data_IF_141551037313
#
_entry.id   IF_141551037313
#
_cell.length_a   1.000
_cell.length_b   1.000
_cell.length_c   1.000
_cell.angle_alpha   90.00
_cell.angle_beta   90.00
_cell.angle_gamma   90.00
#
_symmetry.space_group_name_H-M   'P 1'
#
loop_
_entity.id
_entity.type
_entity.pdbx_description
1 polymer ?
#
# COMPACT_ATOMS: atom_id res chain seq x y z
N UNK A 1 -64.66 25.80 8.79
CA UNK A 1 -65.24 25.22 8.85
C UNK A 1 -64.38 24.02 8.30
N UNK A 2 -64.39 22.58 8.77
CA UNK A 2 -64.08 21.44 8.83
C UNK A 2 -64.02 20.70 7.26
N UNK A 3 -62.91 20.24 6.45
CA UNK A 3 -63.09 19.01 6.10
C UNK A 3 -63.38 18.51 5.03
N UNK A 4 -62.33 17.82 4.13
CA UNK A 4 -62.09 16.21 3.55
C UNK A 4 -62.54 16.55 1.84
N UNK A 5 -61.33 16.12 1.51
CA UNK A 5 -61.01 15.38 0.71
C UNK A 5 -62.19 14.00 -0.31
N UNK A 6 -62.05 14.01 -1.55
CA UNK A 6 -62.04 13.19 -2.38
C UNK A 6 -60.90 12.53 -3.25
N UNK A 7 -60.02 11.69 -3.13
CA UNK A 7 -59.59 11.22 -4.20
C UNK A 7 -59.41 10.76 -5.39
N UNK A 8 -59.47 10.44 -6.75
CA UNK A 8 -59.18 9.98 -7.32
C UNK A 8 -57.89 9.74 -8.15
N UNK A 9 -57.40 8.79 -8.21
CA UNK A 9 -55.86 8.62 -9.78
C UNK A 9 -56.42 9.10 -10.89
N UNK A 10 -55.25 9.16 -11.14
CA UNK A 10 -54.16 8.70 -12.21
C UNK A 10 -53.05 8.13 -12.53
N UNK A 11 -52.80 7.14 -12.29
CA UNK A 11 -51.74 6.39 -12.79
C UNK A 11 -51.18 6.61 -14.02
N UNK A 12 -49.94 7.20 -14.28
CA UNK A 12 -49.24 7.78 -15.83
C UNK A 12 -48.10 6.94 -15.42
N UNK A 13 -47.86 5.40 -15.43
CA UNK A 13 -46.83 4.74 -15.77
C UNK A 13 -45.76 5.35 -16.46
N UNK A 14 -44.56 5.54 -15.86
CA UNK A 14 -43.39 6.27 -16.50
C UNK A 14 -41.84 5.46 -15.94
N UNK A 15 -41.75 4.22 -15.63
CA UNK A 15 -41.23 3.77 -16.12
C UNK A 15 -40.86 2.77 -17.32
N UNK A 16 -39.40 3.27 -17.67
CA UNK A 16 -38.62 2.95 -18.26
C UNK A 16 -37.50 3.92 -19.39
N UNK A 17 -36.87 4.78 -18.16
CA UNK A 17 -35.23 5.09 -18.77
C UNK A 17 -34.15 5.36 -17.99
N UNK A 18 -34.08 4.19 -16.53
CA UNK A 18 -33.46 3.75 -15.76
C UNK A 18 -32.43 3.17 -15.90
N UNK A 19 -31.96 2.46 -17.04
CA UNK A 19 -31.00 1.80 -16.92
C UNK A 19 -29.60 2.33 -18.18
N UNK A 20 -29.62 3.25 -17.99
CA UNK A 20 -28.37 4.14 -18.39
C UNK A 20 -27.29 4.83 -18.03
N UNK A 21 -27.91 5.22 -17.01
CA UNK A 21 -27.68 6.47 -16.33
C UNK A 21 -27.04 6.06 -14.76
N UNK A 22 -27.00 4.76 -14.86
CA UNK A 22 -27.54 4.33 -13.55
C UNK A 22 -25.85 3.49 -13.77
N UNK A 23 -24.68 2.86 -14.65
CA UNK A 23 -23.42 3.01 -15.10
C UNK A 23 -21.98 4.20 -15.01
N UNK A 24 -23.15 5.17 -15.54
CA UNK A 24 -22.20 6.84 -15.88
C UNK A 24 -22.15 6.90 -14.35
N UNK A 25 -22.88 6.77 -13.76
CA UNK A 25 -23.01 7.18 -12.29
C UNK A 25 -22.06 6.65 -11.04
N UNK A 26 -22.00 5.56 -11.44
CA UNK A 26 -21.06 4.19 -11.02
C UNK A 26 -19.84 4.27 -11.54
N UNK A 27 -19.75 4.55 -13.04
CA UNK A 27 -18.63 5.13 -13.45
C UNK A 27 -17.52 6.34 -13.15
N UNK A 28 -18.38 7.33 -12.99
CA UNK A 28 -18.11 8.70 -12.26
C UNK A 28 -17.80 8.76 -10.45
N UNK A 29 -18.69 7.92 -9.73
CA UNK A 29 -18.67 7.54 -8.55
C UNK A 29 -16.39 6.80 -7.83
N UNK A 30 -16.65 5.85 -9.31
CA UNK A 30 -15.19 4.80 -9.14
C UNK A 30 -13.94 6.13 -9.25
N UNK A 31 -14.38 7.09 -10.48
CA UNK A 31 -13.71 7.99 -10.54
C UNK A 31 -13.29 9.07 -9.75
N UNK A 32 -14.44 9.59 -9.08
CA UNK A 32 -14.08 10.38 -7.75
C UNK A 32 -13.32 9.59 -6.24
N UNK A 33 -14.03 8.36 -6.40
CA UNK A 33 -12.74 7.49 -5.23
C UNK A 33 -11.56 7.32 -5.26
N UNK A 34 -11.48 7.08 -6.74
CA UNK A 34 -10.00 7.08 -7.22
C UNK A 34 -9.19 8.88 -7.15
N UNK A 35 -9.94 9.69 -7.50
CA UNK A 35 -9.31 10.97 -7.18
C UNK A 35 -9.11 10.99 -5.77
N UNK A 36 -10.02 11.07 -4.87
CA UNK A 36 -9.94 10.85 -3.47
C UNK A 36 -8.88 10.41 -2.85
N UNK A 37 -8.13 8.61 -3.61
CA UNK A 37 -7.50 8.12 -3.05
C UNK A 37 -6.00 8.92 -3.56
N UNK A 38 -5.83 9.56 -4.33
CA UNK A 38 -4.63 9.97 -5.51
C UNK A 38 -4.62 11.11 -4.84
N UNK A 39 -5.55 12.21 -4.23
CA UNK A 39 -5.39 13.37 -3.38
C UNK A 39 -5.13 13.13 -2.44
N UNK A 40 -5.51 12.10 -1.21
CA UNK A 40 -5.37 11.22 -0.23
C UNK A 40 -3.69 11.10 0.06
N UNK A 41 -2.88 10.86 -1.37
CA UNK A 41 -1.92 9.82 -1.49
C UNK A 41 -0.99 11.46 -1.34
N UNK A 42 -1.19 12.23 -2.31
CA UNK A 42 -0.69 13.37 -2.57
C UNK A 42 -0.43 14.57 -1.48
N UNK A 43 -1.43 14.44 -0.72
CA UNK A 43 -1.59 15.01 0.47
C UNK A 43 -0.21 14.47 1.71
N UNK A 44 -1.01 13.81 1.76
CA UNK A 44 -0.05 12.27 2.52
C UNK A 44 1.56 12.52 2.23
N UNK A 45 2.14 12.88 0.61
CA UNK A 45 3.67 13.21 0.07
C UNK A 45 3.99 14.43 0.75
N UNK A 46 3.16 15.47 0.67
CA UNK A 46 3.12 16.74 1.03
C UNK A 46 3.62 16.89 2.51
N UNK A 47 2.23 16.41 3.09
CA UNK A 47 2.68 16.40 4.90
C UNK A 47 3.88 15.53 5.26
N UNK A 48 4.87 14.27 4.27
CA UNK A 48 6.36 14.10 4.75
C UNK A 48 7.12 15.03 4.23
N UNK A 49 6.97 15.42 3.04
CA UNK A 49 7.85 16.66 2.64
C UNK A 49 8.46 17.75 3.67
N UNK A 50 6.83 18.46 4.54
CA UNK A 50 6.86 19.57 5.45
C UNK A 50 7.28 19.02 6.80
N UNK A 51 7.08 17.47 6.74
CA UNK A 51 8.23 17.13 8.38
C UNK A 51 9.51 17.05 7.93
N UNK A 52 9.83 16.22 6.97
CA UNK A 52 11.78 16.59 6.75
C UNK A 52 12.42 18.01 6.76
N UNK A 53 11.34 18.49 5.94
CA UNK A 53 12.01 19.75 5.98
C UNK A 53 11.99 20.79 7.77
N UNK A 54 11.24 20.41 7.99
CA UNK A 54 11.04 21.18 9.84
C UNK A 54 12.42 19.99 10.76
N UNK A 55 12.11 18.65 10.64
CA UNK A 55 13.42 18.21 11.24
C UNK A 55 14.77 18.57 11.09
N UNK A 56 14.97 18.61 9.87
CA UNK A 56 16.45 19.53 9.06
C UNK A 56 16.72 20.90 9.73
N UNK A 57 15.51 21.83 10.62
CA UNK A 57 15.60 22.85 10.79
C UNK A 57 16.02 23.13 12.15
N UNK A 58 15.85 21.77 13.39
CA UNK A 58 15.79 22.20 14.72
C UNK A 58 17.10 20.91 15.00
N UNK A 59 18.18 21.37 14.87
CA UNK A 59 19.09 21.18 15.71
C UNK A 59 20.14 22.06 16.30
N UNK A 60 20.11 22.32 17.48
CA UNK A 60 20.76 22.63 18.29
C UNK A 60 21.71 21.50 19.15
N UNK A 61 23.35 21.33 18.72
CA UNK A 61 23.86 20.41 19.17
C UNK A 61 23.50 20.31 20.96
N UNK A 62 23.93 19.38 21.89
CA UNK A 62 24.50 18.91 23.02
C UNK A 62 24.29 17.49 22.81
N UNK A 63 25.32 16.58 23.92
CA UNK A 63 25.77 15.87 24.67
C UNK A 63 25.34 13.84 24.28
N UNK A 64 26.50 13.53 24.10
CA UNK A 64 26.77 12.72 24.63
C UNK A 64 26.51 11.30 25.39
N UNK A 65 26.19 10.28 24.10
CA UNK A 65 25.83 9.06 24.54
C UNK A 65 25.89 8.20 23.24
N UNK A 66 26.52 6.91 23.63
CA UNK A 66 26.88 6.18 22.54
C UNK A 66 25.92 6.20 21.11
N UNK A 67 25.89 6.90 19.87
CA UNK A 67 25.01 7.14 19.03
C UNK A 67 25.80 6.21 17.70
N UNK A 68 25.10 5.22 17.72
CA UNK A 68 24.97 4.66 16.11
C UNK A 68 24.29 5.49 15.04
N UNK A 69 25.12 5.98 14.28
CA UNK A 69 24.70 7.17 13.30
C UNK A 69 23.32 6.90 12.73
N UNK A 70 22.88 8.21 12.87
CA UNK A 70 21.11 7.77 12.41
C UNK A 70 21.28 7.28 10.70
N UNK A 71 22.38 7.47 9.81
CA UNK A 71 22.59 6.77 8.41
C UNK A 71 23.01 5.36 8.62
N UNK A 72 23.26 5.08 9.57
CA UNK A 72 23.75 3.48 9.79
C UNK A 72 22.51 2.38 10.10
N UNK A 73 21.50 3.32 10.81
CA UNK A 73 20.52 2.76 11.04
C UNK A 73 19.28 2.37 9.81
N UNK A 74 19.32 3.66 8.93
CA UNK A 74 18.93 3.73 7.96
C UNK A 74 19.02 2.65 6.69
N UNK A 75 20.36 2.37 6.50
CA UNK A 75 21.01 1.73 5.46
C UNK A 75 20.43 -0.38 6.04
N UNK A 76 20.31 -0.22 7.63
CA UNK A 76 19.23 -1.77 7.78
C UNK A 76 17.81 -1.46 7.36
N UNK A 77 17.26 -0.79 7.60
CA UNK A 77 16.03 -0.75 7.17
C UNK A 77 16.03 -0.57 5.26
N UNK A 78 16.93 0.08 4.75
CA UNK A 78 16.72 -0.27 3.32
C UNK A 78 17.28 -1.70 3.00
N UNK A 79 18.50 -1.41 3.31
CA UNK A 79 18.44 -3.49 2.81
C UNK A 79 17.32 -4.58 3.58
N UNK A 80 17.02 -4.06 4.47
CA UNK A 80 15.39 -5.43 5.08
C UNK A 80 14.62 -4.99 3.90
N UNK A 81 14.10 -3.70 3.39
CA UNK A 81 13.17 -3.42 2.45
C UNK A 81 13.47 -4.02 1.18
N UNK A 82 14.76 -4.08 0.84
CA UNK A 82 14.93 -4.15 -0.53
C UNK A 82 15.12 -6.03 -0.74
N UNK A 83 15.55 -6.31 0.50
CA UNK A 83 15.71 -8.14 0.65
C UNK A 83 14.19 -8.79 0.56
N UNK A 84 12.89 -7.83 1.23
CA UNK A 84 11.71 -8.33 1.80
C UNK A 84 11.06 -8.12 0.61
N UNK A 85 11.17 -6.95 -0.23
CA UNK A 85 10.19 -6.79 -1.58
C UNK A 85 11.12 -8.67 -3.03
N UNK A 86 12.16 -8.12 -2.89
CA UNK A 86 12.71 -9.28 -4.18
C UNK A 86 12.62 -10.66 -3.36
N UNK A 87 12.32 -11.33 -2.00
CA UNK A 87 11.60 -12.55 -1.91
C UNK A 87 10.43 -12.69 -2.03
N UNK A 88 9.54 -11.73 -1.82
CA UNK A 88 8.23 -11.62 -2.15
C UNK A 88 7.82 -11.62 -3.32
N UNK A 89 8.54 -10.77 -4.56
CA UNK A 89 8.00 -10.86 -5.98
C UNK A 89 8.71 -12.00 -6.27
N UNK A 90 9.72 -12.61 -5.70
CA UNK A 90 10.71 -13.83 -6.03
C UNK A 90 10.07 -15.15 -5.80
N UNK A 91 8.98 -15.38 -5.02
CA UNK A 91 8.57 -16.11 -4.42
C UNK A 91 9.24 -16.95 -3.34
N UNK A 92 10.97 -16.26 -2.91
CA UNK A 92 12.00 -17.37 -2.06
C UNK A 92 11.20 -17.45 -0.76
N UNK A 93 10.57 -18.54 -0.56
CA UNK A 93 10.08 -18.90 0.70
C UNK A 93 11.12 -19.06 2.12
N UNK A 94 11.91 -19.29 1.46
CA UNK A 94 13.36 -19.24 2.55
C UNK A 94 13.72 -18.08 3.20
N UNK A 95 13.36 -17.06 2.08
CA UNK A 95 14.39 -15.28 2.57
C UNK A 95 12.96 -14.74 3.30
N UNK A 96 12.04 -15.36 2.49
CA UNK A 96 10.64 -14.98 3.52
C UNK A 96 10.60 -15.25 4.56
N UNK A 97 11.06 -16.36 5.13
CA UNK A 97 10.81 -16.77 6.26
C UNK A 97 11.45 -16.63 7.47
N UNK A 98 12.81 -15.57 6.86
CA UNK A 98 13.80 -15.43 7.67
C UNK A 98 13.38 -13.39 7.86
N UNK A 99 12.66 -12.78 6.77
CA UNK A 99 12.68 -11.22 6.60
C UNK A 99 11.18 -11.62 7.31
N UNK A 100 10.44 -11.91 7.37
CA UNK A 100 9.11 -12.04 7.77
C UNK A 100 8.61 -12.74 9.32
N UNK A 101 7.50 -12.27 10.34
CA UNK A 101 6.72 -12.75 11.29
C UNK A 101 6.52 -13.74 10.74
N UNK A 102 6.07 -15.03 11.44
CA UNK A 102 5.08 -16.19 11.37
C UNK A 102 4.08 -15.99 10.42
N UNK A 103 3.47 -15.09 11.38
CA UNK A 103 1.90 -14.53 10.62
C UNK A 103 2.28 -13.86 8.98
N UNK A 104 2.93 -12.70 8.89
CA UNK A 104 3.43 -12.56 7.20
C UNK A 104 3.59 -13.73 6.41
N UNK A 105 4.51 -14.43 7.15
CA UNK A 105 5.01 -15.84 6.51
C UNK A 105 4.17 -16.47 5.74
N UNK A 106 3.08 -16.52 6.53
CA UNK A 106 1.98 -17.41 6.64
C UNK A 106 0.94 -16.85 4.89
N UNK A 107 0.61 -15.60 5.67
CA UNK A 107 -0.79 -15.13 4.79
C UNK A 107 0.19 -14.82 3.30
N UNK A 108 1.67 -14.87 3.01
CA UNK A 108 1.96 -15.06 1.53
C UNK A 108 2.58 -16.13 1.10
N UNK A 109 2.57 -17.22 1.81
CA UNK A 109 2.83 -18.40 1.48
C UNK A 109 1.62 -19.52 1.25
N UNK A 110 0.94 -19.01 2.26
CA UNK A 110 -0.65 -20.21 2.42
C UNK A 110 -1.77 -19.09 1.64
N UNK A 111 -1.45 -18.31 0.06
CA UNK A 111 -2.25 -18.71 -0.64
C UNK A 111 -2.32 -20.32 -1.54
N UNK A 112 -2.92 -20.46 -1.00
CA UNK A 112 -3.44 -21.95 -0.78
C UNK A 112 -4.57 -22.22 -1.94
N UNK A 113 -4.96 -21.32 -2.09
CA UNK A 113 -6.21 -20.98 -3.55
C UNK A 113 -6.11 -19.77 -4.57
N UNK A 114 -4.77 -19.81 -5.32
CA UNK A 114 -4.25 -19.34 -6.56
C UNK A 114 -4.73 -20.30 -7.69
N UNK A 115 -6.05 -20.99 -7.38
CA UNK A 115 -6.70 -21.22 -8.93
C UNK A 115 -5.83 -21.57 -9.98
N UNK A 116 -5.14 -22.47 -10.29
CA UNK A 116 -4.85 -23.09 -11.51
C UNK A 116 -5.31 -21.92 -12.57
N UNK A 117 -4.96 -21.15 -12.72
CA UNK A 117 -5.09 -20.40 -13.50
C UNK A 117 -4.47 -20.71 -15.16
N UNK A 118 -4.65 -20.91 -16.41
CA UNK A 118 -4.19 -21.61 -17.38
C UNK A 118 -3.35 -20.71 -18.23
N UNK A 119 -3.48 -19.40 -17.36
CA UNK A 119 -1.92 -18.16 -18.23
C UNK A 119 -0.99 -17.81 -16.64
N UNK A 120 0.21 -18.46 -17.08
CA UNK A 120 1.22 -17.93 -16.33
C UNK A 120 1.42 -16.33 -16.06
N UNK A 121 1.05 -15.88 -15.03
CA UNK A 121 1.43 -14.35 -14.26
C UNK A 121 3.00 -14.30 -13.84
N UNK A 122 3.85 -13.61 -14.55
CA UNK A 122 5.21 -12.65 -14.03
C UNK A 122 5.43 -12.04 -13.58
N UNK A 123 5.33 -11.68 -12.74
CA UNK A 123 6.02 -9.94 -11.90
C UNK A 123 7.32 -10.10 -11.46
N UNK A 124 7.55 -9.46 -12.28
CA UNK A 124 9.15 -8.83 -12.00
C UNK A 124 9.20 -7.10 -11.33
N UNK A 125 10.34 -7.02 -10.04
CA UNK A 125 10.52 -5.66 -9.55
C UNK A 125 11.37 -5.43 -10.30
N UNK A 126 11.37 -4.00 -10.68
CA UNK A 126 12.10 -3.17 -11.79
C UNK A 126 13.02 -1.87 -10.89
N UNK A 127 12.26 -1.44 -10.22
CA UNK A 127 13.30 -0.75 -8.86
C UNK A 127 12.26 -1.10 -7.56
N UNK A 128 12.98 -0.59 -6.62
CA UNK A 128 12.02 -0.38 -5.32
C UNK A 128 13.21 0.93 -4.73
N UNK A 129 12.81 1.66 -4.28
CA UNK A 129 13.07 2.78 -3.32
C UNK A 129 12.32 3.01 -1.75
N UNK A 130 13.49 3.22 -0.80
CA UNK A 130 12.79 3.28 0.30
C UNK A 130 12.85 4.89 0.49
N UNK A 131 11.77 5.18 1.28
CA UNK A 131 11.04 6.76 1.36
C UNK A 131 11.17 7.31 2.71
N UNK A 132 10.58 6.49 3.78
CA UNK A 132 10.42 6.54 4.85
C UNK A 132 10.74 5.67 5.97
N UNK A 133 11.30 5.61 7.37
CA UNK A 133 11.47 4.97 8.20
C UNK A 133 11.22 5.98 9.04
N UNK A 134 9.82 5.57 9.97
CA UNK A 134 9.41 6.09 11.47
C UNK A 134 9.28 4.93 12.16
N UNK A 135 10.82 5.15 13.48
CA UNK A 135 10.16 4.48 15.18
C UNK A 135 9.22 4.93 15.73
N UNK A 136 7.94 3.98 15.91
CA UNK A 136 6.98 3.80 16.50
C UNK A 136 7.13 3.92 17.60
N UNK A 137 7.90 2.75 18.25
CA UNK A 137 8.38 2.52 19.71
C UNK A 137 9.40 1.60 20.20
N UNK A 138 9.78 0.77 20.67
CA UNK A 138 11.39 0.32 20.60
C UNK A 138 11.31 -0.60 19.83
N UNK A 139 10.37 -1.52 19.95
CA UNK A 139 10.14 -3.09 19.01
C UNK A 139 9.44 -2.77 17.80
N UNK A 140 9.10 -1.26 17.12
CA UNK A 140 8.24 -1.20 16.18
C UNK A 140 8.45 -0.04 15.38
N UNK A 141 8.99 -0.42 13.85
CA UNK A 141 9.31 0.23 12.87
C UNK A 141 8.09 0.52 11.64
N UNK A 142 7.58 1.51 10.98
CA UNK A 142 6.61 2.03 9.95
C UNK A 142 8.25 1.80 8.73
N UNK A 143 8.38 1.34 7.71
CA UNK A 143 8.81 1.47 6.31
C UNK A 143 7.73 1.60 5.43
N UNK A 144 7.96 2.75 4.40
CA UNK A 144 7.18 3.32 3.43
C UNK A 144 8.42 3.13 2.02
N UNK A 145 7.90 2.71 1.02
CA UNK A 145 8.43 2.82 0.19
C UNK A 145 7.93 2.68 -1.53
N UNK A 146 8.71 2.62 -2.30
CA UNK A 146 8.00 2.32 -3.65
C UNK A 146 8.49 1.33 -4.50
N UNK A 147 7.65 0.92 -5.61
CA UNK A 147 8.17 -0.27 -6.37
C UNK A 147 7.75 0.15 -7.62
N UNK A 148 8.33 -0.35 -8.32
CA UNK A 148 8.23 -0.36 -10.22
C UNK A 148 7.90 -1.90 -10.13
N UNK A 149 6.78 -2.57 -10.64
CA UNK A 149 6.53 -3.77 -11.16
C UNK A 149 6.24 -3.78 -12.94
N UNK A 150 6.82 -5.02 -13.47
CA UNK A 150 6.24 -4.86 -14.75
C UNK A 150 5.77 -6.38 -14.41
N UNK A 151 4.54 -6.61 -14.58
CA UNK A 151 3.56 -7.39 -15.27
C UNK A 151 3.54 -8.35 -16.46
N UNK A 152 3.65 -9.53 -16.48
CA UNK A 152 3.47 -10.22 -18.05
C UNK A 152 2.77 -11.56 -17.67
N UNK A 153 1.25 -11.75 -18.63
CA UNK A 153 0.62 -12.19 -18.24
C UNK A 153 0.09 -13.10 -20.12
N UNK A 154 0.81 -14.48 -19.47
CA UNK A 154 1.13 -15.29 -21.21
C UNK A 154 2.00 -14.33 -21.84
N UNK A 155 1.17 -14.67 -23.33
CA UNK A 155 1.78 -14.03 -24.23
C UNK A 155 1.65 -12.35 -24.85
N UNK A 156 0.91 -11.48 -23.97
CA UNK A 156 0.44 -10.10 -23.37
C UNK A 156 1.99 -9.35 -23.19
N UNK A 157 1.67 -8.34 -23.84
CA UNK A 157 2.60 -7.80 -23.63
C UNK A 157 2.65 -6.77 -22.20
N UNK A 158 3.97 -6.77 -21.59
CA UNK A 158 3.65 -6.36 -20.30
C UNK A 158 3.88 -5.32 -20.12
N UNK A 159 2.71 -4.81 -19.23
CA UNK A 159 2.42 -4.04 -17.73
C UNK A 159 3.45 -3.58 -17.22
N UNK A 160 3.57 -2.24 -17.08
CA UNK A 160 4.25 -1.20 -16.13
C UNK A 160 3.58 -0.33 -15.12
N UNK A 161 3.95 -0.95 -13.73
CA UNK A 161 3.42 0.08 -12.80
C UNK A 161 3.82 0.59 -11.37
N UNK A 162 3.19 1.09 -10.89
CA UNK A 162 4.04 1.71 -9.73
C UNK A 162 3.14 0.99 -8.18
N UNK A 163 3.65 0.46 -7.22
CA UNK A 163 2.97 0.53 -6.07
C UNK A 163 4.03 1.03 -4.45
N UNK A 164 3.02 1.84 -4.01
CA UNK A 164 3.28 2.14 -2.46
C UNK A 164 3.17 1.11 -1.71
N UNK A 165 4.60 0.43 -0.93
CA UNK A 165 4.11 -0.30 -0.11
C UNK A 165 4.65 0.49 1.38
N UNK A 166 3.60 -0.06 2.18
CA UNK A 166 3.84 0.10 3.97
C UNK A 166 3.77 -0.84 4.46
N UNK A 167 4.97 -0.95 5.28
CA UNK A 167 5.11 -2.11 5.89
C UNK A 167 5.19 -1.90 7.39
N UNK A 168 5.01 -2.81 8.36
CA UNK A 168 5.11 -2.37 9.95
C UNK A 168 6.01 -3.83 10.14
N UNK A 169 7.39 -3.31 11.02
CA UNK A 169 8.31 -4.28 11.28
C UNK A 169 8.68 -4.14 12.48
N UNK A 170 8.87 -5.48 12.58
CA UNK A 170 8.67 -5.89 14.39
C UNK A 170 10.55 -6.31 14.85
N UNK A 171 10.64 -5.71 16.26
CA UNK A 171 12.19 -5.98 16.32
C UNK A 171 11.93 -7.44 17.27
N UNK A 172 12.53 -8.73 16.68
CA UNK A 172 12.40 -10.15 17.67
C UNK A 172 13.56 -10.06 18.97
N UNK A 173 13.41 -11.06 19.33
CA UNK A 173 14.09 -11.52 20.66
C UNK A 173 15.66 -11.31 20.22
N UNK A 174 16.00 -11.33 19.02
CA UNK A 174 17.59 -11.08 18.52
C UNK A 174 17.94 -9.66 18.56
N UNK A 175 17.13 -9.13 18.63
CA UNK A 175 17.00 -7.47 18.01
C UNK A 175 17.29 -7.67 16.84
N UNK A 176 16.85 -8.41 15.64
CA UNK A 176 16.36 -8.22 14.28
C UNK A 176 14.97 -7.64 14.42
N UNK A 177 14.99 -6.66 12.98
CA UNK A 177 13.69 -6.45 12.16
C UNK A 177 13.11 -7.55 11.40
N UNK A 178 11.68 -8.15 11.43
CA UNK A 178 11.52 -8.45 10.52
C UNK A 178 9.98 -7.62 10.31
N UNK A 179 9.24 -8.11 8.93
CA UNK A 179 7.97 -7.64 8.66
C UNK A 179 6.93 -8.74 8.68
N UNK A 180 6.28 -7.58 9.71
CA UNK A 180 4.76 -8.36 10.32
C UNK A 180 3.82 -8.10 9.36
N UNK A 181 3.48 -6.62 8.87
CA UNK A 181 2.56 -6.66 7.85
C UNK A 181 2.78 -5.55 6.80
N UNK A 182 1.98 -5.86 5.68
CA UNK A 182 2.28 -4.89 4.86
C UNK A 182 0.72 -4.85 4.23
N UNK A 183 0.65 -3.54 3.43
CA UNK A 183 -0.14 -2.69 2.54
C UNK A 183 0.41 -2.35 1.49
N UNK A 184 -0.58 -2.37 0.07
CA UNK A 184 0.13 -2.75 -1.08
C UNK A 184 -1.13 -1.50 -2.05
N UNK A 185 -0.68 -0.40 -2.05
CA UNK A 185 -1.14 0.75 -2.99
C UNK A 185 -0.58 1.21 -4.25
N UNK A 186 -1.64 0.54 -5.70
CA UNK A 186 -1.58 0.86 -7.02
C UNK A 186 -0.78 2.29 -7.07
N UNK A 187 0.20 2.80 -7.12
CA UNK A 187 0.38 4.33 -8.11
C UNK A 187 0.15 4.76 -9.41
N UNK A 188 -0.77 5.31 -9.72
CA UNK A 188 -1.67 5.38 -11.52
C UNK A 188 -0.74 6.04 -12.15
#
# INVERSE_FOLDING_TARGET
MMKKIILLSLVSLVALSGCANSTKEEATIKKQERQIETLKHEKKELEMLLKNEKEKKIEPATSTEETVSPEAENEVFENLFHSFIKAEFARDEGKLKELTTAKLYTILVDKAGEKDSSFKVINTVKSSKLYQVEQVNDNEVNIVGRIQIETKVGDYAPNRYEQLVECVALKDSSGNYQIDSQTLTNLA
#
